data_IF_800912900497
#
_entry.id   IF_800912900497
#
_cell.length_a   1.000
_cell.length_b   1.000
_cell.length_c   1.000
_cell.angle_alpha   90.00
_cell.angle_beta   90.00
_cell.angle_gamma   90.00
#
_symmetry.space_group_name_H-M   'P 1'
#
loop_
_entity.id
_entity.type
_entity.pdbx_description
1 polymer ?
#
# COMPACT_ATOMS: atom_id res chain seq x y z
N UNK A 1 -9.75 14.43 -12.23
CA UNK A 1 -8.75 13.76 -11.61
C UNK A 1 -9.08 13.21 -10.39
N UNK A 2 -9.45 12.01 -10.36
CA UNK A 2 -9.29 11.22 -8.80
C UNK A 2 -8.19 11.62 -8.56
N UNK A 3 -8.12 12.43 -7.01
CA UNK A 3 -7.32 12.34 -6.34
C UNK A 3 -7.33 10.82 -5.47
N UNK A 4 -6.03 10.03 -5.73
CA UNK A 4 -6.25 8.60 -5.64
C UNK A 4 -5.89 8.96 -4.27
N UNK A 5 -6.00 8.93 -3.06
CA UNK A 5 -6.03 8.77 -1.53
C UNK A 5 -5.17 7.59 -1.31
N UNK A 6 -4.20 7.50 -1.83
CA UNK A 6 -3.41 5.49 -1.12
C UNK A 6 -1.87 6.53 -0.40
N UNK A 7 -1.42 5.84 0.11
CA UNK A 7 -0.50 6.60 1.24
C UNK A 7 0.67 5.78 1.00
N UNK A 8 1.82 4.46 0.10
CA UNK A 8 2.60 4.23 -0.60
C UNK A 8 1.67 3.78 -2.08
N UNK A 9 2.82 3.98 -3.23
CA UNK A 9 3.11 4.06 -4.40
C UNK A 9 3.75 1.94 -4.25
N UNK A 10 3.00 1.27 -5.19
CA UNK A 10 3.33 0.04 -5.51
C UNK A 10 3.65 -0.03 -7.16
N UNK A 11 4.65 -1.14 -7.16
CA UNK A 11 4.82 -2.13 -9.21
C UNK A 11 4.02 -2.99 -9.06
N UNK A 12 3.24 -3.35 -9.24
CA UNK A 12 2.12 -4.25 -9.32
C UNK A 12 2.40 -5.45 -9.92
N UNK A 13 3.49 -5.64 -10.73
CA UNK A 13 4.25 -6.26 -11.66
C UNK A 13 5.60 -7.14 -10.62
N UNK A 14 5.55 -6.46 -9.23
CA UNK A 14 6.55 -7.26 -8.47
C UNK A 14 5.37 -7.57 -7.09
N UNK A 15 4.28 -7.74 -7.15
CA UNK A 15 3.85 -8.29 -6.04
C UNK A 15 3.55 -10.05 -6.30
N UNK A 16 4.50 -10.72 -5.92
CA UNK A 16 4.68 -12.20 -5.07
C UNK A 16 3.57 -12.93 -5.15
N UNK A 17 2.97 -13.97 -5.48
CA UNK A 17 2.22 -14.86 -5.16
C UNK A 17 1.79 -15.31 -3.40
N UNK A 18 2.83 -14.88 -2.65
CA UNK A 18 2.35 -14.26 -1.44
C UNK A 18 1.72 -13.33 -0.54
N UNK A 19 1.21 -12.19 -1.82
CA UNK A 19 0.43 -10.89 -1.70
C UNK A 19 1.22 -10.02 -0.95
N UNK A 20 2.71 -10.09 -0.71
CA UNK A 20 3.91 -9.24 -0.29
C UNK A 20 4.05 -8.56 -1.35
N UNK A 21 4.61 -6.84 -1.45
CA UNK A 21 5.23 -5.91 -1.88
C UNK A 21 6.18 -5.02 -1.59
N UNK A 22 7.10 -4.53 -2.10
CA UNK A 22 8.01 -3.56 -1.37
C UNK A 22 7.60 -2.14 -1.80
N UNK A 23 7.28 -0.87 -1.39
CA UNK A 23 7.32 -0.14 -1.17
C UNK A 23 8.30 0.74 -0.60
N UNK A 24 8.63 1.71 -1.19
CA UNK A 24 9.25 3.29 -1.00
C UNK A 24 8.79 4.16 -0.51
N UNK A 25 8.61 5.01 0.70
CA UNK A 25 7.95 5.73 1.19
C UNK A 25 8.66 7.11 0.20
N UNK A 26 9.87 7.14 -0.21
CA UNK A 26 10.21 8.48 -0.92
C UNK A 26 9.83 8.85 -2.52
N UNK A 27 9.09 7.59 -2.50
CA UNK A 27 8.67 7.43 -3.94
C UNK A 27 6.48 7.43 -4.04
N UNK A 28 6.37 7.25 -3.11
CA UNK A 28 4.93 7.56 -2.87
C UNK A 28 4.37 9.14 -2.61
N UNK A 29 2.56 9.33 -2.43
CA UNK A 29 2.55 10.50 -1.99
C UNK A 29 2.84 11.02 -0.72
N UNK A 30 3.00 10.19 -0.06
CA UNK A 30 3.69 11.18 1.56
C UNK A 30 4.96 10.89 1.82
N UNK A 31 5.65 11.03 0.43
CA UNK A 31 7.20 10.70 0.91
C UNK A 31 7.57 12.34 1.36
N UNK A 32 7.05 12.98 1.42
CA UNK A 32 7.41 14.60 1.81
C UNK A 32 6.90 14.80 3.52
N UNK A 33 6.07 13.57 3.80
CA UNK A 33 5.52 14.23 5.06
C UNK A 33 6.39 13.45 6.43
N UNK A 34 6.89 14.23 7.10
CA UNK A 34 7.38 14.10 7.77
C UNK A 34 7.03 13.06 9.29
N UNK A 35 5.97 13.11 9.54
CA UNK A 35 4.80 12.55 10.14
C UNK A 35 4.74 11.66 9.88
N UNK A 36 4.62 10.70 8.57
CA UNK A 36 4.43 9.74 8.00
C UNK A 36 5.56 8.14 8.25
N UNK A 37 5.64 7.97 9.81
CA UNK A 37 6.59 6.93 9.84
C UNK A 37 5.67 5.33 9.67
N UNK A 38 5.43 4.81 8.64
CA UNK A 38 4.67 3.45 9.04
C UNK A 38 5.54 2.51 9.61
N UNK A 39 5.27 1.51 10.59
CA UNK A 39 5.58 0.16 11.39
C UNK A 39 4.90 -0.56 11.35
N UNK A 40 5.53 -2.27 11.56
CA UNK A 40 4.73 -3.10 11.43
C UNK A 40 3.84 -3.19 12.11
N UNK A 41 2.48 -3.43 11.23
CA UNK A 41 0.87 -3.66 12.01
C UNK A 41 0.26 -2.68 11.56
N UNK A 42 0.77 -1.36 11.07
CA UNK A 42 -0.20 -0.21 10.24
C UNK A 42 -0.81 -0.95 9.30
N UNK A 43 -1.90 -0.38 9.06
CA UNK A 43 -2.84 -0.51 8.04
C UNK A 43 -2.61 0.70 7.19
N UNK A 44 -2.25 0.56 5.58
CA UNK A 44 -1.77 1.27 4.71
C UNK A 44 -2.54 1.43 3.82
N UNK A 45 -3.03 2.20 2.83
CA UNK A 45 -3.66 2.33 1.41
C UNK A 45 -2.64 2.37 0.16
N UNK A 46 -2.63 1.51 -0.86
CA UNK A 46 -1.45 1.26 -1.79
C UNK A 46 -2.29 1.49 -3.01
N UNK A 47 -1.73 2.17 -3.72
CA UNK A 47 -2.38 2.53 -5.08
C UNK A 47 -0.78 2.36 -6.35
N UNK A 48 -1.30 1.55 -7.50
CA UNK A 48 -0.18 1.71 -8.64
C UNK A 48 -0.76 2.85 -9.46
N UNK A 49 -1.19 3.81 -9.15
CA UNK A 49 -2.32 5.08 -10.16
C UNK A 49 -2.95 4.61 -11.46
N UNK A 50 -3.57 3.83 -11.55
CA UNK A 50 -3.82 3.01 -12.41
C UNK A 50 -5.63 2.52 -12.38
N UNK A 51 -5.12 1.63 -10.87
CA UNK A 51 -6.57 0.76 -10.89
C UNK A 51 -7.13 1.15 -8.92
N UNK A 52 -8.05 0.66 -8.65
CA UNK A 52 -8.47 1.05 -7.63
C UNK A 52 -7.48 0.50 -6.34
N UNK A 53 -7.53 1.74 -5.03
CA UNK A 53 -6.33 1.83 -4.27
C UNK A 53 -6.72 0.22 -3.17
N UNK A 54 -5.64 -0.61 -3.02
CA UNK A 54 -6.02 -1.52 -2.06
C UNK A 54 -5.27 -1.35 -0.87
N UNK A 55 -5.76 -2.34 0.20
CA UNK A 55 -5.44 -2.18 1.68
C UNK A 55 -4.20 -3.02 1.81
N UNK A 56 -3.50 -2.66 2.45
CA UNK A 56 -2.48 -3.39 2.80
C UNK A 56 -1.76 -3.34 4.38
N UNK A 57 -1.39 -4.30 5.15
CA UNK A 57 -0.74 -4.03 6.42
C UNK A 57 0.88 -4.19 6.67
N UNK A 58 1.69 -3.01 7.33
CA UNK A 58 2.96 -3.49 7.12
C UNK A 58 3.51 -4.49 7.70
N UNK A 59 4.22 -5.10 7.09
CA UNK A 59 5.16 -6.11 7.59
C UNK A 59 6.50 -5.97 7.84
N UNK A 60 6.92 -5.28 8.04
CA UNK A 60 8.84 -5.05 7.90
C UNK A 60 8.48 -3.29 7.56
N UNK A 61 9.54 -3.04 8.29
CA UNK A 61 10.43 -1.73 7.54
C UNK A 61 11.53 -1.47 7.61
N UNK A 62 12.47 -0.91 6.81
CA UNK A 62 13.86 -0.72 6.90
C UNK A 62 13.86 0.39 6.55
N UNK A 63 14.28 1.58 7.18
CA UNK A 63 14.37 3.32 6.56
C UNK A 63 13.45 3.68 5.61
N UNK A 64 13.50 3.39 4.32
CA UNK A 64 12.81 3.92 3.37
C UNK A 64 11.94 3.17 2.72
N UNK A 65 12.43 1.75 3.06
CA UNK A 65 11.44 0.49 1.91
C UNK A 65 10.75 -0.04 3.25
N UNK A 66 9.45 -0.30 2.85
CA UNK A 66 8.29 -0.94 3.70
C UNK A 66 7.87 -1.90 2.78
N UNK A 67 8.05 -3.03 3.60
CA UNK A 67 7.53 -4.18 3.00
C UNK A 67 5.86 -4.49 3.83
N UNK A 68 4.44 -4.67 2.73
CA UNK A 68 3.61 -5.06 3.16
C UNK A 68 3.04 -5.75 2.14
N UNK A 69 1.98 -6.58 3.13
CA UNK A 69 0.92 -7.41 2.95
C UNK A 69 -0.31 -7.28 2.80
N UNK A 70 -0.90 -7.53 1.04
CA UNK A 70 -1.88 -6.67 0.53
C UNK A 70 -3.17 -7.44 0.90
N UNK A 71 -4.18 -7.09 1.26
CA UNK A 71 -5.45 -7.63 2.11
C UNK A 71 -5.79 -7.76 0.47
N UNK A 72 -6.11 -8.88 0.56
CA UNK A 72 -7.90 -9.49 -0.33
C UNK A 72 -8.57 -9.62 0.75
N UNK A 73 -9.53 -8.07 0.03
CA UNK A 73 -11.21 -8.13 0.39
C UNK A 73 -11.53 -9.56 -0.04
N UNK A 74 -12.11 -10.31 0.72
CA UNK A 74 -13.85 -10.73 0.10
C UNK A 74 -14.42 -9.66 -0.03
N UNK A 75 -14.74 -9.10 -1.34
CA UNK A 75 -15.85 -7.97 -1.68
C UNK A 75 -17.06 -9.09 -1.37
N UNK A 76 -17.63 -9.47 -0.18
CA UNK A 76 -19.11 -9.84 -0.28
C UNK A 76 -19.66 -8.84 -1.14
N UNK A 77 -20.01 -8.79 -2.26
CA UNK A 77 -20.99 -8.05 -2.92
C UNK A 77 -22.03 -8.50 -2.90
N UNK A 78 -23.06 -8.58 -1.86
CA UNK A 78 -24.10 -8.33 -0.71
C UNK A 78 -24.97 -7.52 -1.46
N UNK A 79 -25.46 -8.07 -2.82
CA UNK A 79 -26.43 -7.63 -2.80
C UNK A 79 -27.76 -7.59 -2.72
N UNK A 80 -28.17 -6.22 -1.66
CA UNK A 80 -29.57 -6.55 -0.98
C UNK A 80 -30.87 -6.41 -2.30
#
# INVERSE_FOLDING_TARGET
>A
MAIEFYDLWFDPNTVGGDMVVECWISHGPRATDPDFAPVPGDLLVLGDGDEAPLRARVIKRQGDRVSVQIQLGTESAAVA
#
